data_IF_146124850925
#
_entry.id   IF_146124850925
#
_cell.length_a   1.000
_cell.length_b   1.000
_cell.length_c   1.000
_cell.angle_alpha   90.00
_cell.angle_beta   90.00
_cell.angle_gamma   90.00
#
_symmetry.space_group_name_H-M   'P 1'
#
loop_
_entity.id
_entity.type
_entity.pdbx_description
1 polymer ?
#
# COMPACT_ATOMS: atom_id res chain seq x y z
N UNK A 1 -18.99 34.02 -54.44
CA UNK A 1 -18.33 33.69 -53.20
C UNK A 1 -19.64 32.92 -52.14
N UNK A 2 -19.53 31.63 -52.39
CA UNK A 2 -19.86 31.35 -50.50
C UNK A 2 -19.33 31.49 -49.71
N UNK A 3 -19.72 32.62 -48.75
CA UNK A 3 -19.27 32.66 -47.10
C UNK A 3 -20.01 31.26 -46.96
N UNK A 4 -19.47 30.43 -46.48
CA UNK A 4 -20.15 29.37 -45.24
C UNK A 4 -19.72 30.15 -44.09
N UNK A 5 -20.52 30.47 -43.32
CA UNK A 5 -20.42 30.90 -42.28
C UNK A 5 -20.58 29.65 -41.53
N UNK A 6 -19.99 29.21 -40.91
CA UNK A 6 -19.91 28.66 -39.92
C UNK A 6 -20.21 28.47 -38.81
N UNK A 7 -21.79 28.14 -37.57
CA UNK A 7 -22.66 29.06 -37.07
C UNK A 7 -21.21 29.17 -35.47
N UNK A 8 -21.11 30.39 -34.90
CA UNK A 8 -20.24 30.94 -34.01
C UNK A 8 -20.42 29.93 -32.87
N UNK A 9 -21.49 29.75 -32.35
CA UNK A 9 -22.23 28.78 -31.78
C UNK A 9 -21.51 27.17 -32.04
N UNK A 10 -21.29 26.77 -32.50
CA UNK A 10 -20.55 25.36 -33.65
C UNK A 10 -18.83 25.31 -32.96
N UNK A 11 -18.04 26.76 -32.80
CA UNK A 11 -17.15 27.07 -32.07
C UNK A 11 -17.21 26.94 -30.81
N UNK A 12 -18.03 27.74 -30.04
CA UNK A 12 -18.12 28.28 -28.76
C UNK A 12 -18.25 26.83 -27.84
N UNK A 13 -19.07 26.72 -28.06
CA UNK A 13 -20.11 25.51 -27.24
C UNK A 13 -19.03 24.82 -26.50
N UNK A 14 -18.39 23.68 -27.78
CA UNK A 14 -17.60 23.23 -27.16
C UNK A 14 -16.16 23.80 -26.25
N UNK A 15 -16.00 24.89 -26.87
CA UNK A 15 -15.04 25.53 -25.95
C UNK A 15 -15.19 26.01 -24.36
N UNK A 16 -16.27 26.21 -24.62
CA UNK A 16 -16.95 26.56 -23.06
C UNK A 16 -16.99 25.33 -22.41
N UNK A 17 -17.31 24.43 -22.30
CA UNK A 17 -17.54 23.15 -21.74
C UNK A 17 -16.53 22.62 -21.91
N UNK A 18 -15.43 22.76 -22.45
CA UNK A 18 -13.77 22.37 -22.08
C UNK A 18 -13.34 23.04 -21.08
N UNK A 19 -13.50 24.16 -20.71
CA UNK A 19 -13.06 25.26 -19.82
C UNK A 19 -13.64 24.88 -18.52
N UNK A 20 -15.17 25.04 -18.79
CA UNK A 20 -15.59 24.20 -17.31
C UNK A 20 -15.09 22.79 -16.79
N UNK A 21 -14.82 21.73 -17.42
CA UNK A 21 -14.07 20.70 -17.12
C UNK A 21 -13.37 20.89 -16.73
N UNK A 22 -12.05 21.41 -17.30
CA UNK A 22 -10.82 21.86 -17.19
C UNK A 22 -10.93 22.46 -15.78
N UNK A 23 -11.63 23.53 -15.54
CA UNK A 23 -11.68 24.47 -13.90
C UNK A 23 -12.57 23.62 -13.28
N UNK A 24 -13.43 22.38 -13.15
CA UNK A 24 -13.70 21.49 -12.21
C UNK A 24 -12.32 20.45 -11.80
N UNK A 25 -11.87 20.26 -13.02
CA UNK A 25 -10.41 18.88 -12.59
C UNK A 25 -9.49 19.64 -12.37
N UNK A 26 -8.51 21.15 -11.89
CA UNK A 26 -8.43 21.74 -11.83
C UNK A 26 -8.45 21.71 -10.40
N UNK A 27 -9.44 22.20 -9.82
CA UNK A 27 -10.30 21.89 -8.07
C UNK A 27 -9.85 20.83 -7.60
N UNK A 28 -9.38 20.16 -7.75
CA UNK A 28 -9.05 18.35 -7.93
C UNK A 28 -8.05 18.41 -7.60
N UNK A 29 -6.95 19.14 -8.28
CA UNK A 29 -5.83 18.78 -8.58
C UNK A 29 -5.43 18.12 -9.83
N UNK A 30 -6.35 17.77 -10.70
CA UNK A 30 -6.53 17.25 -11.88
C UNK A 30 -6.22 17.89 -12.76
N UNK A 31 -5.13 17.26 -14.22
CA UNK A 31 -5.37 17.87 -15.50
C UNK A 31 -5.87 17.42 -16.67
N UNK A 32 -6.57 17.79 -17.09
CA UNK A 32 -7.04 17.29 -18.66
C UNK A 32 -6.54 17.91 -20.03
N UNK A 33 -5.86 17.65 -20.51
CA UNK A 33 -4.97 17.70 -21.63
C UNK A 33 -5.43 18.40 -22.94
N UNK A 34 -6.80 18.87 -22.97
CA UNK A 34 -7.60 19.17 -23.79
C UNK A 34 -8.81 18.07 -24.63
N UNK A 35 -9.26 18.07 -25.98
CA UNK A 35 -10.83 17.93 -25.97
C UNK A 35 -10.94 16.15 -26.20
N UNK A 36 -9.49 15.47 -26.65
CA UNK A 36 -9.41 14.24 -27.18
C UNK A 36 -9.32 13.27 -25.69
N UNK A 37 -8.73 13.99 -24.82
CA UNK A 37 -8.69 13.14 -23.75
C UNK A 37 -10.12 13.52 -22.80
N UNK A 38 -11.04 14.32 -22.81
CA UNK A 38 -12.61 14.44 -22.67
C UNK A 38 -13.10 13.03 -22.80
N UNK A 39 -13.04 13.00 -24.71
CA UNK A 39 -14.03 11.78 -25.22
C UNK A 39 -13.44 11.28 -25.12
N UNK A 40 -12.17 10.77 -24.62
CA UNK A 40 -11.85 9.29 -24.27
C UNK A 40 -11.78 8.97 -22.35
N UNK A 41 -12.46 10.01 -22.00
CA UNK A 41 -12.95 9.97 -20.47
C UNK A 41 -13.94 9.36 -20.46
N UNK A 42 -14.87 10.04 -21.14
CA UNK A 42 -16.81 9.98 -21.58
C UNK A 42 -16.76 8.10 -21.65
N UNK A 43 -15.58 7.30 -22.65
CA UNK A 43 -15.44 5.75 -22.84
C UNK A 43 -14.99 5.38 -21.48
N UNK A 44 -14.76 5.34 -20.43
CA UNK A 44 -13.64 4.57 -19.58
C UNK A 44 -14.96 4.09 -18.72
N UNK A 45 -14.77 2.84 -18.78
CA UNK A 45 -15.57 1.70 -17.91
C UNK A 45 -14.85 1.57 -16.67
N UNK A 46 -13.85 1.47 -16.92
CA UNK A 46 -12.64 0.36 -15.60
C UNK A 46 -11.64 1.44 -15.07
N UNK A 47 -11.27 1.35 -14.29
CA UNK A 47 -9.72 2.66 -13.39
C UNK A 47 -9.24 1.12 -12.71
N UNK A 48 -8.18 1.30 -12.74
CA UNK A 48 -6.88 0.53 -12.55
C UNK A 48 -5.76 1.10 -11.48
N UNK A 49 -6.24 0.85 -10.26
CA UNK A 49 -5.44 1.67 -9.01
C UNK A 49 -4.38 1.18 -8.47
N UNK A 50 -3.26 1.26 -8.16
CA UNK A 50 -2.20 0.51 -7.51
C UNK A 50 -2.87 1.04 -5.90
N UNK A 51 -2.08 0.07 -5.26
CA UNK A 51 -2.58 0.11 -3.86
C UNK A 51 -1.87 1.13 -3.03
N UNK A 52 -0.73 1.64 -3.96
CA UNK A 52 0.81 2.53 -2.68
C UNK A 52 0.29 4.13 -3.57
N UNK A 53 -1.01 4.28 -4.70
CA UNK A 53 -1.51 5.15 -4.83
C UNK A 53 -2.16 5.74 -4.01
N UNK A 54 -3.32 4.86 -3.20
CA UNK A 54 -4.38 4.97 -2.18
C UNK A 54 -3.96 5.38 -1.14
N UNK A 55 -2.83 4.32 -0.56
CA UNK A 55 -2.78 4.40 0.47
C UNK A 55 -1.40 4.72 0.71
N UNK A 56 -0.79 5.91 1.13
CA UNK A 56 0.28 6.75 1.33
C UNK A 56 1.12 6.10 2.71
N UNK A 57 2.55 6.01 2.94
CA UNK A 57 3.09 5.82 3.68
C UNK A 57 2.39 6.60 5.05
N UNK A 58 2.45 7.64 5.58
CA UNK A 58 1.86 8.34 6.67
C UNK A 58 0.32 7.91 6.25
N UNK A 59 -0.46 7.00 5.84
CA UNK A 59 -1.66 6.37 6.22
C UNK A 59 -2.05 5.60 6.59
N UNK A 60 -0.49 4.68 6.85
CA UNK A 60 -1.08 3.46 8.04
C UNK A 60 -0.05 3.87 9.20
N UNK A 61 -0.58 3.32 10.74
CA UNK A 61 -0.64 3.57 11.83
C UNK A 61 -0.57 2.22 12.58
N UNK A 62 0.34 2.22 13.32
CA UNK A 62 0.85 0.84 13.83
C UNK A 62 -0.12 1.06 15.57
N UNK A 63 -1.36 0.46 15.58
CA UNK A 63 -1.78 0.04 16.90
C UNK A 63 -1.19 -0.58 18.39
N UNK A 64 -1.06 -1.55 18.21
CA UNK A 64 -0.72 -2.68 18.91
C UNK A 64 0.05 -3.20 18.46
N UNK A 65 1.18 -3.94 19.68
CA UNK A 65 1.94 -4.98 18.91
C UNK A 65 2.15 -6.19 20.01
N UNK A 66 1.71 -7.60 19.62
CA UNK A 66 1.71 -8.08 20.83
C UNK A 66 2.93 -9.56 20.33
N UNK A 67 3.53 -9.90 21.55
CA UNK A 67 4.64 -10.71 21.51
C UNK A 67 4.04 -12.00 21.98
N UNK A 68 4.49 -13.37 21.18
CA UNK A 68 3.95 -14.39 21.32
C UNK A 68 4.86 -15.53 22.95
N UNK A 69 5.23 -16.15 22.90
CA UNK A 69 6.26 -17.22 23.63
C UNK A 69 7.43 -16.48 24.15
N UNK A 70 7.29 -15.34 25.28
CA UNK A 70 8.52 -14.67 25.43
C UNK A 70 9.94 -14.02 24.30
N UNK A 71 9.14 -13.98 23.14
CA UNK A 71 9.96 -12.95 21.95
C UNK A 71 10.03 -11.73 22.60
N UNK A 72 11.48 -11.07 22.09
CA UNK A 72 11.89 -9.62 22.99
C UNK A 72 11.08 -8.90 21.70
N UNK A 73 10.33 -7.98 21.74
CA UNK A 73 9.78 -6.45 20.87
C UNK A 73 10.87 -5.91 20.37
N UNK A 74 11.78 -5.66 20.80
CA UNK A 74 13.09 -4.84 20.23
C UNK A 74 13.37 -5.65 19.21
N UNK A 75 13.65 -6.49 18.97
CA UNK A 75 14.14 -8.19 17.99
C UNK A 75 12.90 -8.07 16.79
N UNK A 76 12.00 -8.40 17.29
CA UNK A 76 10.81 -8.59 16.24
C UNK A 76 10.77 -7.13 15.63
N UNK A 77 10.56 -5.98 16.30
CA UNK A 77 10.60 -4.30 15.26
C UNK A 77 12.37 -4.48 14.34
N UNK A 78 12.99 -4.95 15.10
CA UNK A 78 14.30 -4.83 13.93
C UNK A 78 14.45 -5.95 13.29
N UNK A 79 13.95 -7.21 13.16
CA UNK A 79 13.58 -7.93 12.16
C UNK A 79 12.36 -7.45 11.02
N UNK A 80 11.18 -7.06 11.45
CA UNK A 80 10.21 -6.28 10.93
C UNK A 80 10.41 -5.18 10.01
N UNK A 81 11.53 -4.33 10.51
CA UNK A 81 11.74 -3.05 9.91
C UNK A 81 13.18 -3.81 8.84
N UNK A 82 13.89 -4.63 9.09
CA UNK A 82 14.99 -4.98 8.05
C UNK A 82 14.16 -5.61 7.09
N UNK A 83 13.00 -6.49 6.91
CA UNK A 83 12.86 -6.93 5.94
C UNK A 83 11.97 -5.81 5.10
N UNK A 84 11.00 -4.81 5.75
CA UNK A 84 10.03 -4.16 5.62
C UNK A 84 11.09 -3.05 4.44
N UNK A 85 11.92 -2.72 4.88
CA UNK A 85 12.78 -1.73 4.53
C UNK A 85 13.19 -1.74 2.70
N UNK A 86 13.66 -3.28 2.42
CA UNK A 86 13.51 -3.86 0.90
C UNK A 86 12.16 -3.78 0.41
N UNK A 87 10.97 -4.56 1.03
CA UNK A 87 9.81 -4.68 0.32
C UNK A 87 8.42 -4.21 0.28
N UNK A 88 7.87 -3.39 1.02
CA UNK A 88 7.12 -2.46 1.40
C UNK A 88 7.28 -0.92 1.48
N UNK A 89 6.98 0.20 0.43
CA UNK A 89 7.12 1.49 0.61
C UNK A 89 6.49 1.56 1.70
N UNK A 90 5.52 1.48 1.68
CA UNK A 90 4.14 2.06 2.65
C UNK A 90 4.78 1.57 4.30
N UNK A 91 5.02 0.41 4.18
CA UNK A 91 5.04 -0.34 5.63
C UNK A 91 6.71 0.19 5.94
N UNK A 92 7.59 0.33 4.70
CA UNK A 92 9.05 0.84 5.40
C UNK A 92 8.86 2.38 5.92
N UNK A 93 8.17 3.45 5.80
CA UNK A 93 7.84 4.68 6.45
C UNK A 93 7.51 4.57 7.62
N UNK A 94 6.87 3.90 8.33
CA UNK A 94 5.91 3.43 9.61
C UNK A 94 7.35 2.58 10.15
N UNK A 95 7.89 1.64 9.72
CA UNK A 95 8.83 1.72 10.48
C UNK A 95 9.99 2.16 10.64
N UNK A 96 10.57 2.85 9.83
CA UNK A 96 11.67 3.82 10.07
C UNK A 96 11.44 4.61 10.99
N UNK A 97 9.98 5.32 10.86
CA UNK A 97 9.59 6.21 12.21
C UNK A 97 9.61 5.42 13.54
N UNK A 98 9.37 4.08 13.74
CA UNK A 98 9.60 3.39 14.94
C UNK A 98 11.27 3.02 15.49
N UNK A 99 11.90 3.25 14.29
CA UNK A 99 13.14 2.94 14.60
C UNK A 99 14.14 4.15 14.80
N UNK A 100 13.72 5.45 14.50
CA UNK A 100 13.85 6.34 14.73
C UNK A 100 15.39 6.77 13.19
N UNK A 101 14.79 6.68 12.40
CA UNK A 101 15.99 6.45 10.96
C UNK A 101 17.02 5.64 11.05
N UNK A 102 16.86 4.98 11.96
CA UNK A 102 18.79 4.66 12.58
C UNK A 102 18.66 3.19 11.77
N UNK A 103 18.94 3.61 10.37
CA UNK A 103 19.12 2.30 9.57
C UNK A 103 20.30 1.26 9.41
N UNK A 104 21.32 2.18 10.19
CA UNK A 104 22.63 1.29 10.62
C UNK A 104 22.50 0.00 11.59
N UNK A 105 21.44 0.10 12.54
CA UNK A 105 21.18 -0.89 13.17
C UNK A 105 20.22 -2.02 12.63
N UNK A 106 19.98 -1.94 11.43
CA UNK A 106 18.84 -3.09 10.32
C UNK A 106 19.98 -4.11 10.29
N UNK A 107 19.40 -5.81 10.37
CA UNK A 107 19.90 -6.85 9.69
C UNK A 107 19.96 -6.71 8.49
N UNK A 108 21.00 -7.21 7.99
CA UNK A 108 21.27 -7.26 6.27
C UNK A 108 20.49 -8.61 6.16
N UNK A 109 19.68 -8.50 5.12
CA UNK A 109 18.62 -9.22 4.74
C UNK A 109 19.09 -9.58 3.52
N UNK A 110 19.09 -11.30 3.38
CA UNK A 110 19.21 -12.39 2.01
C UNK A 110 17.94 -12.84 1.63
N UNK A 111 18.05 -13.21 0.67
CA UNK A 111 16.92 -14.00 -0.27
C UNK A 111 15.78 -13.73 0.32
N UNK A 112 15.48 -12.76 -0.03
CA UNK A 112 13.52 -11.92 0.40
C UNK A 112 12.85 -12.13 -1.54
N UNK A 113 12.08 -12.78 -0.65
CA UNK A 113 10.99 -14.12 -1.75
C UNK A 113 9.81 -12.82 -1.15
N UNK A 114 9.07 -12.54 -1.80
CA UNK A 114 7.53 -11.50 -2.15
C UNK A 114 6.67 -12.33 -2.61
N UNK A 115 5.69 -12.49 -1.56
CA UNK A 115 4.48 -13.63 -2.05
C UNK A 115 3.54 -12.75 -2.39
N UNK A 116 2.48 -12.35 -3.45
CA UNK A 116 1.80 -11.58 -3.72
C UNK A 116 0.64 -11.56 -2.82
N UNK A 117 -0.40 -11.00 -2.15
CA UNK A 117 -1.09 -10.83 -1.68
C UNK A 117 -1.49 -11.89 0.16
N UNK A 118 -0.03 -12.22 0.37
CA UNK A 118 0.14 -12.98 1.42
C UNK A 118 1.28 -12.63 2.09
N UNK A 119 2.27 -12.14 2.07
CA UNK A 119 3.62 -11.88 2.79
C UNK A 119 5.29 -11.48 2.07
N UNK A 120 6.08 -11.59 2.74
CA UNK A 120 7.10 -11.55 2.65
C UNK A 120 7.91 -12.65 3.54
N UNK A 121 9.46 -13.21 2.88
CA UNK A 121 10.54 -13.83 3.50
C UNK A 121 11.24 -13.69 3.13
N UNK A 122 11.92 -14.35 4.12
CA UNK A 122 13.78 -13.61 3.83
C UNK A 122 14.67 -14.06 5.25
N UNK A 123 15.80 -13.86 4.93
CA UNK A 123 17.17 -14.46 5.72
C UNK A 123 18.12 -13.26 6.36
N UNK A 124 17.53 -12.84 7.97
CA UNK A 124 17.99 -12.12 8.65
C UNK A 124 18.82 -12.46 9.51
N UNK A 125 19.96 -12.44 9.65
CA UNK A 125 21.33 -12.83 10.71
C UNK A 125 20.76 -14.47 10.62
N UNK A 126 21.17 -15.10 9.93
CA UNK A 126 20.52 -16.75 9.89
C UNK A 126 19.52 -16.84 10.49
N UNK A 127 18.14 -16.24 10.42
CA UNK A 127 17.26 -16.60 10.97
C UNK A 127 16.07 -16.53 9.76
N UNK A 128 15.35 -17.13 9.15
CA UNK A 128 14.08 -17.20 8.08
C UNK A 128 13.10 -16.41 9.57
N UNK A 129 12.89 -14.85 8.38
CA UNK A 129 11.77 -14.52 8.64
C UNK A 129 10.89 -14.32 8.15
N UNK A 130 9.75 -14.91 8.34
CA UNK A 130 8.29 -14.36 7.53
C UNK A 130 7.81 -12.89 8.25
N UNK A 131 7.06 -12.21 7.04
CA UNK A 131 5.81 -11.59 7.27
C UNK A 131 4.54 -11.29 6.60
N UNK A 132 3.80 -11.73 7.11
CA UNK A 132 2.21 -11.80 6.70
C UNK A 132 1.09 -11.85 7.37
N UNK A 133 0.13 -12.07 6.40
CA UNK A 133 -1.12 -12.34 6.83
C UNK A 133 -1.13 -13.94 7.64
N UNK A 134 -2.54 -14.53 8.29
CA UNK A 134 -2.59 -15.74 8.58
C UNK A 134 -2.80 -16.71 7.63
N UNK A 135 -3.33 -16.58 6.22
CA UNK A 135 -3.04 -17.90 5.53
C UNK A 135 -1.80 -17.60 5.08
N UNK A 136 -0.77 -16.28 4.81
CA UNK A 136 0.72 -16.99 4.72
C UNK A 136 1.16 -17.84 6.04
N UNK A 137 1.22 -17.82 7.10
CA UNK A 137 1.66 -18.46 8.18
C UNK A 137 1.21 -19.52 8.44
N UNK A 138 -0.02 -20.02 7.95
CA UNK A 138 -0.73 -21.42 8.28
C UNK A 138 0.20 -22.26 6.66
N UNK A 139 0.31 -21.79 5.84
CA UNK A 139 0.81 -22.36 4.77
C UNK A 139 2.35 -22.97 4.42
N UNK A 140 3.02 -21.52 5.56
CA UNK A 140 4.57 -21.93 5.98
C UNK A 140 4.66 -23.00 7.12
N UNK A 141 3.59 -23.07 8.07
CA UNK A 141 3.66 -24.10 9.26
C UNK A 141 3.51 -23.45 10.38
N UNK A 142 3.71 -21.74 10.52
CA UNK A 142 3.81 -21.42 11.83
C UNK A 142 2.88 -21.48 13.06
N UNK A 143 2.43 -22.25 14.03
CA UNK A 143 1.69 -21.58 14.95
C UNK A 143 1.05 -21.05 15.30
N UNK A 144 -0.30 -20.77 15.00
CA UNK A 144 -1.46 -19.26 14.90
C UNK A 144 -1.84 -18.81 15.96
N UNK A 145 -2.42 -18.26 16.87
CA UNK A 145 -3.23 -18.33 17.54
C UNK A 145 -4.76 -18.61 16.98
N UNK A 146 -5.85 -18.95 18.12
CA UNK A 146 -6.99 -19.65 17.16
C UNK A 146 -8.11 -18.18 16.27
N UNK A 147 -8.69 -18.40 16.04
CA UNK A 147 -9.53 -17.16 14.48
C UNK A 147 -9.86 -16.36 15.55
N UNK A 148 -11.16 -16.32 17.14
CA UNK A 148 -11.49 -16.00 17.88
C UNK A 148 -10.53 -14.92 18.38
N UNK A 149 -8.84 -15.09 18.48
CA UNK A 149 -7.98 -14.52 18.94
C UNK A 149 -8.01 -13.24 17.71
N UNK A 150 -8.08 -13.35 16.69
CA UNK A 150 -7.67 -12.15 15.71
C UNK A 150 -9.23 -11.18 15.26
N UNK A 151 -10.29 -11.83 15.36
CA UNK A 151 -11.49 -11.47 15.05
C UNK A 151 -11.76 -10.23 16.30
N UNK A 152 -11.45 -10.87 18.02
CA UNK A 152 -11.18 -9.84 18.90
C UNK A 152 -10.53 -8.58 18.42
N UNK A 153 -9.54 -8.85 18.37
CA UNK A 153 -8.33 -8.06 18.07
C UNK A 153 -8.36 -6.99 16.96
N UNK A 154 -9.18 -7.63 15.51
CA UNK A 154 -9.41 -6.71 14.53
C UNK A 154 -10.84 -5.72 14.32
N UNK A 155 -11.16 -5.67 15.90
CA UNK A 155 -12.43 -4.41 16.02
C UNK A 155 -13.16 -4.99 14.56
N UNK A 156 -13.77 -6.34 14.46
CA UNK A 156 -14.75 -6.50 13.28
C UNK A 156 -13.59 -6.01 12.02
N UNK A 157 -12.52 -6.31 11.91
CA UNK A 157 -12.01 -5.90 10.44
C UNK A 157 -11.84 -4.73 10.40
N UNK A 158 -11.75 -3.70 11.18
CA UNK A 158 -11.44 -2.52 11.10
C UNK A 158 -9.50 -2.27 10.72
N UNK A 159 -8.93 -3.40 11.31
CA UNK A 159 -7.74 -3.33 11.48
C UNK A 159 -7.08 -4.74 10.78
N UNK A 160 -5.98 -4.21 10.49
CA UNK A 160 -5.48 -5.51 9.71
C UNK A 160 -4.27 -5.82 10.48
N UNK A 161 -4.03 -7.42 10.93
CA UNK A 161 -3.13 -8.36 11.63
C UNK A 161 -2.16 -8.67 10.72
N UNK A 162 -0.59 -8.42 11.00
CA UNK A 162 0.53 -8.50 10.57
C UNK A 162 1.21 -9.50 11.44
N UNK A 163 1.35 -10.63 10.69
CA UNK A 163 2.05 -11.57 11.70
C UNK A 163 3.60 -11.74 11.20
N UNK A 164 4.07 -11.71 12.30
CA UNK A 164 6.05 -11.52 12.25
C UNK A 164 6.10 -13.37 12.89
N UNK A 165 7.29 -13.78 12.14
CA UNK A 165 7.50 -14.99 12.59
C UNK A 165 9.47 -15.16 12.54
N UNK A 166 10.07 -15.61 13.33
CA UNK A 166 11.24 -15.79 13.48
C UNK A 166 11.50 -17.07 13.61
N UNK A 167 12.12 -17.65 12.65
CA UNK A 167 12.49 -18.97 12.46
C UNK A 167 11.40 -20.63 13.15
N UNK A 168 10.30 -20.07 12.53
CA UNK A 168 9.16 -20.88 12.74
C UNK A 168 8.23 -20.25 14.12
N UNK A 169 8.63 -19.67 14.39
CA UNK A 169 7.93 -19.26 16.00
C UNK A 169 7.54 -18.15 15.86
N UNK A 170 6.01 -17.18 16.13
CA UNK A 170 6.04 -16.25 16.24
C UNK A 170 6.42 -15.68 17.97
#
# INVERSE_FOLDING_TARGET
>A
VLCMGAPLSSVLVPGLAALRLQRAAAAVGAVVPGWAAIEELGGIDTIELDADDLFTADSVTLEDIRIFKGGRIDRAILYAASVLNHSCETLRGLFRQIIEDRTEILYPVKDLEVHHGLGFAAWCDNNRVLIGNRLYMEREGVPLPEQEYEDEHSQNGALQILYLAVSGSL
#
